data_IF_841594114737
#
_entry.id   IF_841594114737
#
_cell.length_a   1.000
_cell.length_b   1.000
_cell.length_c   1.000
_cell.angle_alpha   90.00
_cell.angle_beta   90.00
_cell.angle_gamma   90.00
#
_symmetry.space_group_name_H-M   'P 1'
#
loop_
_entity.id
_entity.type
_entity.pdbx_description
1 polymer ?
#
# COMPACT_ATOMS: atom_id res chain seq x y z
N UNK A 1 14.65 -8.29 -14.96
CA UNK A 1 13.72 -8.67 -13.67
C UNK A 1 14.35 -8.85 -12.58
N UNK A 2 13.35 -8.53 -11.44
CA UNK A 2 14.18 -8.33 -9.90
C UNK A 2 13.05 -9.83 -9.33
N UNK A 3 14.09 -10.44 -8.36
CA UNK A 3 13.21 -11.74 -8.24
C UNK A 3 14.08 -11.71 -6.49
N UNK A 4 12.97 -11.57 -5.85
CA UNK A 4 13.07 -10.88 -4.12
C UNK A 4 12.46 -11.73 -3.49
N UNK A 5 12.13 -10.80 -2.14
CA UNK A 5 11.55 -11.57 -0.54
C UNK A 5 11.92 -10.36 -0.14
N UNK A 6 10.56 -9.62 0.65
CA UNK A 6 10.50 -8.48 1.87
C UNK A 6 11.00 -9.05 3.09
N UNK A 7 12.29 -8.55 3.45
CA UNK A 7 13.25 -8.59 4.37
C UNK A 7 13.03 -7.33 5.17
N UNK A 8 12.83 -8.04 6.61
CA UNK A 8 12.74 -6.93 7.79
C UNK A 8 13.93 -7.27 9.08
N UNK A 9 15.15 -6.89 8.32
CA UNK A 9 16.36 -7.54 9.53
C UNK A 9 15.97 -6.85 10.72
N UNK A 10 15.27 -5.90 11.18
CA UNK A 10 15.01 -5.00 11.99
C UNK A 10 14.31 -5.60 13.47
N UNK A 11 13.89 -6.54 12.67
CA UNK A 11 12.26 -7.86 13.90
C UNK A 11 13.42 -8.89 14.38
N UNK A 12 14.49 -8.99 13.81
CA UNK A 12 15.74 -9.98 14.06
C UNK A 12 16.81 -9.58 15.12
N UNK A 13 17.76 -10.43 15.45
CA UNK A 13 18.50 -10.71 16.02
C UNK A 13 20.10 -10.03 14.93
N UNK A 14 20.42 -8.83 15.41
CA UNK A 14 21.47 -8.54 14.70
C UNK A 14 22.52 -9.43 13.80
N UNK A 15 22.92 -10.70 14.82
CA UNK A 15 23.64 -11.81 14.49
C UNK A 15 23.28 -12.60 13.53
N UNK A 16 21.65 -13.03 13.15
CA UNK A 16 21.04 -13.13 11.89
C UNK A 16 21.26 -13.19 10.42
N UNK A 17 21.86 -11.56 10.62
CA UNK A 17 21.87 -10.57 9.02
C UNK A 17 22.79 -11.49 8.07
N UNK A 18 24.16 -11.72 8.45
CA UNK A 18 24.87 -12.51 7.71
C UNK A 18 24.09 -14.11 7.08
N UNK A 19 23.64 -14.87 7.76
CA UNK A 19 22.85 -15.98 7.35
C UNK A 19 21.83 -15.94 6.71
N UNK A 20 20.64 -14.61 6.98
CA UNK A 20 19.82 -14.59 6.43
C UNK A 20 20.39 -13.90 5.05
N UNK A 21 20.88 -13.47 4.53
CA UNK A 21 21.41 -12.72 3.40
C UNK A 21 21.50 -13.65 2.42
N UNK A 22 22.89 -14.51 3.21
CA UNK A 22 23.45 -15.77 2.94
C UNK A 22 22.40 -16.87 2.11
N UNK A 23 21.05 -16.84 2.83
CA UNK A 23 20.07 -17.80 2.24
C UNK A 23 18.89 -17.17 1.05
N UNK A 24 18.91 -15.77 1.68
CA UNK A 24 18.71 -15.23 0.26
C UNK A 24 18.90 -15.00 -1.02
N UNK A 25 20.45 -15.02 -1.19
CA UNK A 25 21.17 -15.43 -2.24
C UNK A 25 20.73 -16.42 -2.95
N UNK A 26 20.59 -18.19 -1.94
CA UNK A 26 20.83 -19.52 -2.06
C UNK A 26 19.25 -19.42 -2.61
N UNK A 27 18.78 -18.82 -2.27
CA UNK A 27 16.95 -18.86 -2.69
C UNK A 27 17.03 -18.01 -4.32
N UNK A 28 18.05 -18.05 -4.64
CA UNK A 28 18.01 -17.34 -6.06
C UNK A 28 17.39 -15.71 -6.32
N UNK A 29 17.25 -15.15 -5.06
CA UNK A 29 17.11 -13.35 -5.06
C UNK A 29 18.48 -12.79 -5.53
N UNK A 30 18.11 -11.70 -6.17
CA UNK A 30 18.57 -10.74 -6.93
C UNK A 30 18.57 -9.10 -6.27
N UNK A 31 16.98 -9.56 -5.03
CA UNK A 31 16.65 -7.71 -4.98
C UNK A 31 16.20 -8.47 -3.25
N UNK A 32 16.31 -7.55 -2.86
CA UNK A 32 15.57 -7.43 -1.32
C UNK A 32 14.22 -5.89 -1.40
N UNK A 33 13.36 -5.88 -0.58
CA UNK A 33 12.65 -5.12 -0.16
C UNK A 33 12.79 -4.51 1.07
N UNK A 34 12.70 -3.07 1.58
CA UNK A 34 13.29 -2.89 2.88
C UNK A 34 12.74 -1.59 3.43
N UNK A 35 12.50 -1.73 4.69
CA UNK A 35 12.52 0.11 4.94
C UNK A 35 11.41 0.70 5.66
N UNK A 36 10.13 0.07 4.83
CA UNK A 36 8.87 0.82 5.02
C UNK A 36 8.19 0.70 6.10
N UNK A 37 8.65 0.11 7.28
CA UNK A 37 8.43 0.46 8.65
C UNK A 37 9.28 0.84 9.55
N UNK A 38 10.11 1.36 8.95
CA UNK A 38 11.62 1.40 9.91
C UNK A 38 11.76 3.04 10.41
N UNK A 39 10.49 3.80 10.53
CA UNK A 39 10.91 5.07 11.31
C UNK A 39 11.30 5.09 12.47
N UNK A 40 10.95 4.84 13.10
CA UNK A 40 11.35 4.39 14.73
C UNK A 40 12.99 4.10 14.61
N UNK A 41 13.99 3.53 13.63
CA UNK A 41 15.09 2.89 13.48
C UNK A 41 15.85 4.46 13.19
N UNK A 42 15.26 5.05 11.92
CA UNK A 42 16.21 5.91 11.13
C UNK A 42 15.85 7.22 11.63
N UNK A 43 14.90 7.90 12.90
CA UNK A 43 14.89 8.78 13.92
C UNK A 43 14.00 8.37 15.12
N UNK A 44 15.19 7.91 15.68
CA UNK A 44 14.59 6.98 17.14
C UNK A 44 13.77 8.39 18.08
N UNK A 45 14.37 9.84 17.91
CA UNK A 45 14.09 10.79 18.37
C UNK A 45 13.62 12.22 17.43
N UNK A 46 12.71 12.86 17.43
CA UNK A 46 12.59 13.91 16.95
C UNK A 46 13.75 14.65 16.37
N UNK A 47 13.89 14.96 14.96
CA UNK A 47 15.37 15.24 14.72
C UNK A 47 16.78 14.54 14.79
N UNK A 48 16.39 13.43 15.14
CA UNK A 48 17.64 12.96 15.55
C UNK A 48 17.76 11.64 14.33
N UNK A 49 18.37 12.00 13.28
CA UNK A 49 18.32 10.73 11.90
C UNK A 49 19.86 9.99 12.22
N UNK A 50 19.18 8.57 12.35
CA UNK A 50 20.52 7.74 12.28
C UNK A 50 20.21 6.38 11.50
N UNK A 51 20.69 6.12 10.36
CA UNK A 51 20.65 5.39 9.02
C UNK A 51 21.56 4.78 9.25
N UNK A 52 22.50 4.39 10.46
CA UNK A 52 24.03 3.78 10.09
C UNK A 52 22.99 2.06 10.48
N UNK A 53 21.77 1.53 10.74
CA UNK A 53 21.42 0.02 11.18
C UNK A 53 21.20 -0.09 9.30
N UNK A 54 20.15 0.89 8.36
CA UNK A 54 19.83 0.48 7.04
C UNK A 54 21.17 -0.10 6.05
N UNK A 55 22.36 1.35 6.82
CA UNK A 55 23.35 1.13 5.68
C UNK A 55 23.97 0.11 6.13
N UNK A 56 24.33 -0.12 7.40
CA UNK A 56 24.63 -1.87 7.00
C UNK A 56 24.33 -2.84 6.17
N UNK A 57 22.79 -3.02 6.64
CA UNK A 57 21.82 -4.18 5.64
C UNK A 57 22.57 -3.87 4.54
N UNK A 58 22.20 -2.69 3.94
CA UNK A 58 22.29 -2.28 2.47
C UNK A 58 23.93 -2.57 1.75
N UNK A 59 24.81 -2.17 2.40
CA UNK A 59 26.43 -2.26 2.54
C UNK A 59 26.46 -4.01 2.51
N UNK A 60 25.75 -4.94 3.37
CA UNK A 60 26.05 -6.32 3.45
C UNK A 60 24.94 -7.05 2.07
N UNK A 61 24.23 -6.56 1.77
CA UNK A 61 22.99 -6.81 0.45
C UNK A 61 24.30 -6.78 -0.63
N UNK A 62 24.89 -5.75 -0.82
CA UNK A 62 25.41 -5.30 -1.86
C UNK A 62 26.64 -6.31 -2.21
N UNK A 63 27.65 -6.63 -1.21
CA UNK A 63 28.22 -7.19 -1.21
C UNK A 63 27.63 -9.21 -1.76
N UNK A 64 26.47 -9.38 -1.52
CA UNK A 64 26.20 -10.71 -2.89
C UNK A 64 25.53 -9.96 -4.03
N UNK A 65 25.36 -8.77 -4.68
CA UNK A 65 25.03 -7.93 -5.47
C UNK A 65 23.49 -8.58 -5.53
N UNK A 66 22.81 -8.15 -4.27
CA UNK A 66 21.56 -7.83 -4.08
C UNK A 66 21.57 -6.36 -4.51
N UNK A 67 20.42 -6.08 -4.85
CA UNK A 67 19.59 -4.91 -5.06
C UNK A 67 18.73 -4.45 -4.06
N UNK A 68 18.37 -3.39 -4.04
CA UNK A 68 17.23 -2.86 -2.92
C UNK A 68 15.75 -2.14 -3.30
N UNK A 69 14.40 -2.11 -3.18
CA UNK A 69 14.02 -1.81 -3.04
C UNK A 69 13.25 -1.28 -1.86
N UNK A 70 13.39 0.38 -1.97
CA UNK A 70 14.04 1.20 -0.23
C UNK A 70 12.60 1.59 0.24
N UNK A 71 11.63 1.35 0.76
CA UNK A 71 10.43 1.84 1.55
C UNK A 71 10.89 3.33 2.19
N UNK A 72 9.27 3.88 1.53
CA UNK A 72 9.20 4.93 2.64
C UNK A 72 8.79 4.82 4.08
N UNK A 73 9.05 5.21 5.22
CA UNK A 73 8.44 4.60 6.23
C UNK A 73 7.20 5.49 6.55
N UNK A 74 6.44 5.84 6.17
CA UNK A 74 5.42 6.89 6.95
C UNK A 74 3.81 5.89 6.99
N UNK A 75 3.85 4.67 6.57
CA UNK A 75 2.84 3.88 7.27
C UNK A 75 2.80 4.06 8.36
N UNK A 76 3.84 3.75 9.19
CA UNK A 76 4.23 3.58 10.70
C UNK A 76 4.49 5.00 11.37
N UNK A 77 3.84 5.48 11.91
CA UNK A 77 4.55 6.66 12.66
C UNK A 77 5.16 6.37 14.07
N UNK A 78 6.48 7.13 14.69
CA UNK A 78 7.32 6.55 15.71
C UNK A 78 6.55 6.73 17.08
N UNK A 79 6.55 6.66 17.87
CA UNK A 79 5.50 6.59 19.33
C UNK A 79 5.80 8.21 19.90
N UNK A 80 7.10 8.58 19.74
CA UNK A 80 7.46 10.01 20.51
C UNK A 80 6.36 11.00 19.45
N UNK A 81 6.31 10.67 17.96
CA UNK A 81 5.46 11.44 17.53
C UNK A 81 4.05 11.52 17.67
N UNK A 82 3.25 10.41 18.30
CA UNK A 82 1.98 10.35 18.46
C UNK A 82 1.80 10.65 19.83
N UNK A 83 2.86 11.05 20.62
CA UNK A 83 2.77 11.19 22.13
C UNK A 83 2.95 13.11 21.80
N UNK A 84 3.84 13.77 20.89
CA UNK A 84 3.61 15.11 20.93
C UNK A 84 2.96 15.76 20.12
N UNK A 85 1.98 14.83 18.93
CA UNK A 85 0.68 15.50 18.21
C UNK A 85 -0.28 14.76 18.26
N UNK A 86 -0.65 14.17 19.33
CA UNK A 86 -1.73 13.08 19.16
C UNK A 86 -3.17 13.63 18.46
N UNK A 87 -3.24 14.84 17.62
CA UNK A 87 -4.20 15.38 17.08
C UNK A 87 -3.87 14.76 15.09
N UNK A 88 -2.93 14.23 15.53
CA UNK A 88 -2.32 13.49 14.06
C UNK A 88 -3.26 12.15 14.17
N UNK A 89 -3.90 11.65 14.84
CA UNK A 89 -4.31 10.51 14.94
C UNK A 89 -6.10 10.63 14.54
N UNK A 90 -6.34 9.70 13.74
CA UNK A 90 -7.48 9.85 13.01
C UNK A 90 -8.45 9.95 13.86
N UNK A 91 -9.52 9.96 13.59
CA UNK A 91 -10.73 10.33 14.51
C UNK A 91 -12.21 9.21 13.45
N UNK A 92 -12.66 8.30 14.32
CA UNK A 92 -13.94 7.63 14.20
C UNK A 92 -15.50 8.52 14.22
N UNK A 93 -16.16 8.18 13.47
CA UNK A 93 -17.74 8.75 13.34
C UNK A 93 -18.14 9.57 14.70
N UNK A 94 -17.63 8.42 15.40
CA UNK A 94 -18.11 8.72 16.99
C UNK A 94 -17.78 10.20 17.58
N UNK A 95 -16.10 10.52 17.33
CA UNK A 95 -15.32 11.20 17.63
C UNK A 95 -14.10 10.85 18.64
N UNK A 96 -14.47 9.43 18.38
CA UNK A 96 -13.32 8.64 19.00
C UNK A 96 -11.86 8.55 18.18
N UNK A 97 -10.71 8.73 19.16
CA UNK A 97 -9.79 8.80 18.15
C UNK A 97 -8.82 7.42 18.11
N UNK A 98 -8.17 7.01 17.11
CA UNK A 98 -7.56 5.77 16.76
C UNK A 98 -6.39 5.76 17.79
N UNK A 99 -6.11 5.11 18.50
CA UNK A 99 -4.95 4.24 19.27
C UNK A 99 -3.64 4.16 18.71
N UNK A 100 -2.77 4.63 18.70
CA UNK A 100 -1.55 4.62 18.20
C UNK A 100 -0.70 2.90 18.75
N UNK A 101 -0.47 2.33 17.30
CA UNK A 101 0.02 0.98 17.50
C UNK A 101 -0.20 0.60 16.29
N UNK A 102 -0.93 0.59 15.86
CA UNK A 102 -1.39 0.12 13.81
C UNK A 102 -0.70 1.12 12.77
N UNK A 103 -0.71 0.63 11.48
CA UNK A 103 -0.50 1.38 10.62
C UNK A 103 -1.19 2.17 10.43
N UNK A 104 -0.85 3.65 9.67
CA UNK A 104 -2.17 4.17 8.91
C UNK A 104 -2.94 4.77 10.14
N UNK A 105 -2.46 4.81 11.00
CA UNK A 105 -3.53 5.67 12.34
C UNK A 105 -3.55 7.16 12.20
N UNK A 106 -2.92 8.02 11.71
CA UNK A 106 -3.31 8.97 11.66
C UNK A 106 -3.99 9.78 10.23
N UNK A 107 -4.37 10.85 10.85
CA UNK A 107 -5.08 11.45 9.05
C UNK A 107 -4.63 12.21 8.05
N UNK A 108 -4.85 11.58 6.44
CA UNK A 108 -4.38 12.19 5.67
C UNK A 108 -4.38 13.24 5.62
N UNK A 109 -5.32 14.09 5.96
CA UNK A 109 -4.70 15.49 6.23
C UNK A 109 -4.52 16.46 7.20
N UNK A 110 -3.99 15.80 8.00
CA UNK A 110 -3.07 16.28 9.18
C UNK A 110 -1.93 17.35 8.71
N UNK A 111 -1.69 18.48 8.75
CA UNK A 111 -0.41 19.53 8.39
C UNK A 111 0.58 18.93 8.91
N UNK A 112 0.53 18.53 10.27
CA UNK A 112 1.69 18.19 11.01
C UNK A 112 1.90 16.62 10.42
N UNK A 113 0.96 15.74 9.80
CA UNK A 113 1.50 14.77 9.07
C UNK A 113 2.46 15.16 8.15
N UNK A 114 2.23 15.41 7.09
CA UNK A 114 2.75 16.31 6.47
C UNK A 114 4.12 16.69 6.36
N UNK A 115 4.49 17.44 7.45
CA UNK A 115 5.55 18.32 7.91
C UNK A 115 6.68 16.70 8.46
N UNK A 116 5.98 16.37 9.09
CA UNK A 116 6.94 14.67 9.93
C UNK A 116 7.21 13.97 8.63
N UNK A 117 6.01 13.56 8.06
CA UNK A 117 6.81 12.26 6.79
C UNK A 117 7.47 13.02 5.88
N UNK A 118 7.64 14.65 5.51
CA UNK A 118 8.15 15.06 4.30
C UNK A 118 9.35 14.89 4.84
N UNK A 119 9.33 15.48 6.40
CA UNK A 119 11.12 15.57 7.07
C UNK A 119 11.64 14.37 7.02
N UNK A 120 10.93 12.86 6.81
CA UNK A 120 11.48 11.75 6.90
C UNK A 120 12.15 11.17 5.81
N UNK A 121 11.06 11.76 4.78
CA UNK A 121 11.37 11.49 2.80
C UNK A 121 12.43 12.14 2.80
N UNK A 122 12.46 13.54 2.87
CA UNK A 122 13.67 14.11 2.88
C UNK A 122 15.23 14.14 3.19
N UNK A 123 15.48 13.27 4.48
CA UNK A 123 16.61 12.96 5.18
C UNK A 123 16.62 11.73 4.70
N UNK A 124 15.90 10.38 4.16
CA UNK A 124 16.25 9.32 3.61
C UNK A 124 16.87 9.40 1.73
N UNK A 125 16.05 10.15 1.20
CA UNK A 125 16.32 11.04 -0.17
C UNK A 125 18.00 11.48 -0.10
N UNK A 126 17.85 12.29 0.78
CA UNK A 126 19.35 12.92 0.64
C UNK A 126 20.69 12.06 1.18
N UNK A 127 20.47 11.07 2.21
CA UNK A 127 21.15 10.05 2.82
C UNK A 127 21.78 9.20 2.10
N UNK A 128 20.23 8.76 0.89
CA UNK A 128 20.60 7.52 -0.09
C UNK A 128 20.66 7.88 -1.46
N UNK A 129 20.18 9.35 -1.87
CA UNK A 129 20.91 9.89 -3.46
C UNK A 129 21.57 8.75 -4.26
N UNK A 130 22.80 9.41 -3.87
CA UNK A 130 24.24 8.41 -4.41
C UNK A 130 24.18 7.07 -3.91
N UNK A 131 23.11 6.04 -3.67
CA UNK A 131 23.55 4.79 -3.47
C UNK A 131 22.59 3.99 -4.65
N UNK A 132 23.77 3.29 -5.58
CA UNK A 132 23.46 2.92 -6.79
C UNK A 132 23.05 1.56 -6.35
N UNK A 133 22.97 0.60 -5.74
CA UNK A 133 21.84 -0.49 -5.20
C UNK A 133 20.33 -0.34 -5.14
N UNK A 134 20.03 1.10 -4.73
CA UNK A 134 18.42 0.98 -4.78
C UNK A 134 17.94 1.45 -5.61
N UNK A 135 17.46 0.08 -6.37
CA UNK A 135 16.78 0.25 -7.79
C UNK A 135 15.25 0.56 -8.12
N UNK A 136 14.33 1.19 -7.00
CA UNK A 136 13.16 1.73 -6.46
C UNK A 136 12.82 2.26 -5.38
N UNK A 137 12.06 3.36 -5.27
CA UNK A 137 11.35 3.69 -4.06
C UNK A 137 9.82 3.41 -4.27
N UNK A 138 9.61 2.63 -2.99
CA UNK A 138 8.39 2.34 -2.59
C UNK A 138 7.38 3.50 -1.75
N UNK A 139 6.53 4.47 -2.55
CA UNK A 139 6.18 5.12 -1.13
C UNK A 139 5.09 4.61 -0.28
N UNK A 140 5.18 5.09 0.86
CA UNK A 140 4.67 4.35 2.09
C UNK A 140 4.40 2.72 1.41
N UNK A 141 3.18 1.82 2.39
CA UNK A 141 2.49 0.99 2.63
C UNK A 141 1.20 0.46 2.17
N UNK A 142 1.27 -0.07 0.87
CA UNK A 142 -0.93 -0.16 0.72
C UNK A 142 -2.02 1.08 1.53
N UNK A 143 -2.01 2.38 0.66
CA UNK A 143 -2.25 3.30 0.90
C UNK A 143 -4.00 3.03 0.99
N UNK A 144 -4.75 3.43 1.79
CA UNK A 144 -6.14 3.14 1.82
C UNK A 144 -6.60 2.15 2.32
N UNK A 145 -5.32 1.10 2.89
CA UNK A 145 -6.00 -0.70 2.80
C UNK A 145 -6.32 -0.22 4.91
N UNK A 146 -7.42 -1.42 5.23
CA UNK A 146 -7.90 -1.52 6.26
C UNK A 146 -8.75 -0.23 7.21
N UNK A 147 -9.74 0.46 6.06
CA UNK A 147 -10.53 2.26 6.06
C UNK A 147 -9.34 2.55 6.77
N UNK A 148 -8.54 2.39 6.41
CA UNK A 148 -7.24 3.86 6.84
C UNK A 148 -7.60 5.04 6.11
N UNK A 149 -8.91 5.20 5.29
CA UNK A 149 -9.01 6.44 4.57
C UNK A 149 -9.78 7.13 5.58
N UNK A 150 -10.70 6.34 5.96
CA UNK A 150 -12.05 6.74 7.41
C UNK A 150 -10.93 7.91 8.38
N UNK A 151 -11.35 8.77 8.15
CA UNK A 151 -10.91 9.77 9.49
C UNK A 151 -12.01 10.77 9.27
N UNK A 152 -12.75 11.65 10.50
CA UNK A 152 -13.82 12.60 10.76
C UNK A 152 -13.15 13.90 11.32
N UNK A 153 -11.98 13.72 11.94
CA UNK A 153 -12.03 14.88 12.46
C UNK A 153 -12.09 16.38 11.80
N UNK A 154 -11.80 17.78 12.97
CA UNK A 154 -12.17 18.37 11.83
C UNK A 154 -10.81 19.02 10.76
N UNK A 155 -10.05 18.62 10.79
CA UNK A 155 -9.24 18.61 9.72
C UNK A 155 -9.41 18.17 8.36
N UNK A 156 -10.11 17.03 8.49
CA UNK A 156 -10.97 16.14 7.41
C UNK A 156 -12.53 17.19 7.33
N UNK A 157 -13.12 17.81 7.86
CA UNK A 157 -14.22 18.28 7.94
C UNK A 157 -13.65 20.00 6.85
N UNK A 158 -12.66 21.02 7.75
CA UNK A 158 -12.57 22.15 6.78
C UNK A 158 -11.51 21.57 5.47
N UNK A 159 -11.38 20.16 5.45
CA UNK A 159 -10.83 20.50 3.82
C UNK A 159 -11.81 19.86 2.83
N UNK A 160 -12.49 18.96 3.48
CA UNK A 160 -13.75 18.29 2.45
C UNK A 160 -14.41 19.89 2.62
N UNK A 161 -15.17 20.87 3.10
CA UNK A 161 -15.52 21.84 2.85
C UNK A 161 -14.95 22.52 1.76
N UNK A 162 -13.87 23.13 2.04
CA UNK A 162 -12.51 23.38 1.08
C UNK A 162 -12.96 22.62 -0.25
N UNK A 163 -12.63 21.47 -0.53
CA UNK A 163 -12.52 20.45 -1.66
C UNK A 163 -14.40 20.74 -2.74
N UNK A 164 -15.27 20.83 -1.54
CA UNK A 164 -16.51 21.06 -2.04
C UNK A 164 -16.67 22.85 -2.46
N UNK A 165 -16.21 23.46 -2.02
CA UNK A 165 -16.12 24.95 -2.36
C UNK A 165 -15.56 24.99 -3.95
N UNK A 166 -14.38 24.18 -3.70
CA UNK A 166 -13.20 24.25 -4.99
C UNK A 166 -14.45 23.36 -6.54
N UNK A 167 -14.99 22.72 -5.89
CA UNK A 167 -15.34 21.74 -6.51
C UNK A 167 -16.78 22.28 -7.34
N UNK A 168 -17.33 23.10 -6.62
CA UNK A 168 -18.47 24.09 -7.49
C UNK A 168 -18.15 25.45 -7.61
N UNK A 169 -17.04 25.84 -7.53
CA UNK A 169 -16.54 27.23 -7.95
C UNK A 169 -17.14 28.30 -6.47
N UNK A 170 -17.33 27.97 -5.51
CA UNK A 170 -17.73 28.79 -4.39
C UNK A 170 -18.48 28.99 -4.55
N UNK A 171 -20.03 28.60 -5.58
CA UNK A 171 -21.40 28.69 -5.58
C UNK A 171 -22.67 27.65 -4.71
N UNK A 172 -22.80 28.13 -3.36
CA UNK A 172 -23.68 26.86 -2.57
C UNK A 172 -25.17 26.54 -3.48
N UNK A 173 -25.26 27.57 -4.45
CA UNK A 173 -26.57 27.11 -5.19
C UNK A 173 -26.68 25.69 -6.11
N UNK A 174 -25.41 26.22 -6.79
CA UNK A 174 -24.70 24.73 -7.95
C UNK A 174 -24.78 23.65 -6.96
N UNK A 175 -24.04 24.15 -5.97
CA UNK A 175 -24.21 22.34 -4.88
C UNK A 175 -25.76 22.32 -4.35
N UNK A 176 -26.63 22.89 -4.01
CA UNK A 176 -27.78 22.86 -3.95
C UNK A 176 -28.66 22.19 -4.92
N UNK A 177 -28.79 22.50 -5.57
CA UNK A 177 -29.33 21.89 -7.13
C UNK A 177 -28.96 20.81 -7.22
N UNK A 178 -27.61 20.17 -7.39
CA UNK A 178 -26.70 18.98 -7.48
C UNK A 178 -26.88 18.18 -6.96
N UNK A 179 -27.05 18.73 -5.58
CA UNK A 179 -28.00 17.63 -4.21
C UNK A 179 -29.46 17.08 -4.45
N UNK A 180 -29.31 18.33 -5.01
CA UNK A 180 -31.52 18.17 -4.19
C UNK A 180 -31.91 18.11 -2.91
N UNK A 181 -30.75 19.12 -2.47
CA UNK A 181 -31.03 19.72 -1.03
C UNK A 181 -32.25 20.20 -0.55
N UNK A 182 -32.99 20.68 -1.60
CA UNK A 182 -34.49 20.81 -0.93
C UNK A 182 -34.95 19.71 -0.42
N UNK A 183 -35.06 18.59 -1.12
CA UNK A 183 -35.14 17.24 0.09
C UNK A 183 -35.30 17.05 1.14
N UNK A 184 -36.04 17.13 2.17
CA UNK A 184 -35.79 17.09 3.26
C UNK A 184 -35.23 18.24 4.17
N UNK A 185 -35.28 19.14 3.42
CA UNK A 185 -34.96 21.00 4.05
C UNK A 185 -33.44 20.29 4.41
N UNK A 186 -32.82 20.23 3.70
CA UNK A 186 -30.96 20.15 3.50
C UNK A 186 -30.29 21.17 2.94
N UNK A 187 -31.05 22.14 2.35
CA UNK A 187 -30.33 23.06 1.67
C UNK A 187 -29.38 23.80 2.71
N UNK A 188 -28.50 24.49 2.06
CA UNK A 188 -27.32 24.87 2.87
C UNK A 188 -27.04 26.81 2.34
N UNK A 189 -27.01 27.54 3.06
CA UNK A 189 -26.63 28.65 2.66
C UNK A 189 -24.90 29.06 2.60
N UNK A 190 -24.54 28.12 3.34
CA UNK A 190 -22.99 28.29 3.44
C UNK A 190 -22.12 27.07 3.31
N UNK A 191 -20.99 26.64 2.91
CA UNK A 191 -20.44 25.82 2.80
C UNK A 191 -19.86 25.54 3.98
N UNK A 192 -19.64 26.23 5.28
CA UNK A 192 -19.56 26.45 6.38
C UNK A 192 -20.70 25.34 7.21
N UNK A 193 -21.83 25.49 6.82
CA UNK A 193 -23.25 24.47 7.22
C UNK A 193 -22.82 22.94 6.69
N UNK A 194 -22.37 22.83 5.34
CA UNK A 194 -22.04 21.37 5.42
C UNK A 194 -21.32 20.16 6.62
N UNK A 195 -22.13 19.02 6.88
CA UNK A 195 -21.65 18.32 7.71
C UNK A 195 -21.00 16.86 6.91
N UNK A 196 -20.03 16.45 8.13
CA UNK A 196 -19.61 15.51 7.27
C UNK A 196 -20.60 14.87 7.30
N UNK A 197 -20.59 12.89 6.15
CA UNK A 197 -21.96 12.23 5.98
C UNK A 197 -21.70 11.38 7.18
N UNK A 198 -21.70 11.66 8.68
CA UNK A 198 -21.94 10.50 9.34
C UNK A 198 -23.31 10.23 9.85
N UNK A 199 -23.80 9.11 10.83
CA UNK A 199 -24.79 8.71 10.52
C UNK A 199 -25.94 9.27 10.59
N UNK A 200 -26.91 9.38 10.13
CA UNK A 200 -28.36 9.96 10.78
C UNK A 200 -29.56 8.69 10.90
N UNK A 201 -30.91 9.37 11.22
CA UNK A 201 -31.48 8.12 11.92
C UNK A 201 -31.84 7.16 10.28
N UNK A 202 -32.07 7.62 9.20
CA UNK A 202 -32.26 7.11 8.02
C UNK A 202 -30.87 6.87 6.86
N UNK A 203 -30.58 7.64 6.20
CA UNK A 203 -29.48 8.10 5.20
C UNK A 203 -29.25 9.02 4.71
N UNK A 204 -28.03 9.47 4.49
CA UNK A 204 -27.72 10.30 4.48
C UNK A 204 -27.60 10.83 3.10
N UNK A 205 -27.79 11.79 2.21
CA UNK A 205 -27.60 12.44 1.01
C UNK A 205 -26.56 11.80 0.64
N UNK A 206 -27.02 11.03 -0.94
CA UNK A 206 -26.52 10.00 -1.44
C UNK A 206 -24.91 10.93 -2.16
N UNK A 207 -25.44 12.24 -2.85
CA UNK A 207 -24.10 12.56 -3.31
C UNK A 207 -23.05 13.28 -2.84
N UNK A 208 -23.87 14.04 -1.46
CA UNK A 208 -22.86 14.16 -0.47
C UNK A 208 -21.92 12.68 0.49
N UNK A 209 -22.48 11.57 0.31
CA UNK A 209 -21.07 10.57 0.45
C UNK A 209 -20.68 10.41 -0.58
N UNK A 210 -21.39 10.31 -1.82
CA UNK A 210 -20.00 10.03 -2.90
C UNK A 210 -18.92 11.29 -3.12
N UNK A 211 -19.71 12.71 -3.03
CA UNK A 211 -17.86 13.24 -2.90
C UNK A 211 -17.12 13.43 -1.72
N UNK A 212 -17.65 12.98 -0.55
CA UNK A 212 -16.95 12.17 0.72
C UNK A 212 -16.03 10.93 0.37
N UNK A 213 -16.63 9.76 -0.69
CA UNK A 213 -15.54 8.78 -1.12
C UNK A 213 -14.64 9.74 -1.93
N UNK A 214 -14.76 10.13 -2.74
CA UNK A 214 -13.84 11.10 -3.72
C UNK A 214 -12.60 11.91 -3.03
N UNK A 215 -13.04 12.94 -1.94
CA UNK A 215 -12.09 13.48 -0.85
C UNK A 215 -11.45 12.84 -0.11
N UNK A 216 -12.07 11.52 0.46
CA UNK A 216 -10.87 10.80 1.16
C UNK A 216 -10.06 9.83 0.23
N UNK A 217 -10.66 9.46 -1.13
CA UNK A 217 -9.37 8.94 -1.85
C UNK A 217 -8.59 10.09 -2.01
N UNK A 218 -9.09 11.44 -2.81
CA UNK A 218 -7.64 12.36 -3.26
C UNK A 218 -7.20 12.43 -2.19
N UNK A 219 -7.45 12.57 -0.81
CA UNK A 219 -6.46 13.47 0.36
C UNK A 219 -5.47 12.00 0.08
N UNK A 220 -5.47 10.48 0.20
CA UNK A 220 -4.64 9.43 -0.34
C UNK A 220 -3.75 9.69 -0.94
N UNK A 221 -4.28 10.06 -2.45
CA UNK A 221 -3.61 10.08 -3.58
C UNK A 221 -2.76 11.17 -3.31
N UNK A 222 -3.34 12.92 -2.57
CA UNK A 222 -2.60 14.01 -2.81
C UNK A 222 -0.90 13.68 -1.52
N UNK A 223 -1.49 12.52 -0.31
CA UNK A 223 -0.21 12.45 0.19
C UNK A 223 0.84 11.31 -0.30
N UNK A 224 0.33 10.71 -1.55
CA UNK A 224 0.98 10.15 -2.23
C UNK A 224 2.15 10.92 -3.17
N UNK A 225 1.27 11.73 -3.65
CA UNK A 225 2.03 12.90 -4.90
C UNK A 225 3.17 13.33 -3.78
N UNK A 226 3.06 13.76 -2.87
CA UNK A 226 3.57 14.63 -2.16
C UNK A 226 4.70 14.07 -1.54
N UNK A 227 5.00 12.79 -1.39
CA UNK A 227 5.76 11.70 -1.27
C UNK A 227 6.63 11.62 -2.56
N UNK A 228 6.20 11.32 -3.75
CA UNK A 228 6.83 11.00 -4.54
C UNK A 228 7.25 12.40 -5.42
N UNK A 229 6.89 13.93 -5.30
CA UNK A 229 7.37 14.90 -5.48
C UNK A 229 8.70 15.04 -4.60
N UNK A 230 8.86 14.97 -3.16
CA UNK A 230 9.97 15.45 -2.50
C UNK A 230 11.26 14.19 -2.99
N UNK A 231 10.71 12.85 -3.40
CA UNK A 231 11.64 12.36 -3.80
C UNK A 231 12.53 12.69 -5.07
N UNK A 232 11.57 12.81 -6.20
CA UNK A 232 12.23 13.49 -7.22
C UNK A 232 12.78 14.93 -7.02
N UNK A 233 12.41 15.65 -6.27
CA UNK A 233 13.18 16.90 -6.08
C UNK A 233 14.76 16.58 -5.45
N UNK A 234 14.44 16.10 -5.21
CA UNK A 234 16.09 15.28 -4.38
C UNK A 234 16.62 14.38 -5.25
N UNK A 235 16.43 13.64 -6.11
CA UNK A 235 16.80 12.53 -7.08
C UNK A 235 15.82 11.84 -8.42
N UNK A 236 16.07 13.17 -8.90
CA UNK A 236 15.29 13.31 -10.26
C UNK A 236 14.81 11.90 -11.06
N UNK A 237 16.16 10.80 -10.51
CA UNK A 237 15.92 9.69 -11.23
C UNK A 237 15.57 8.72 -11.05
N UNK A 238 14.99 9.04 -9.51
CA UNK A 238 14.33 8.25 -8.69
C UNK A 238 13.27 7.08 -9.16
N UNK A 239 13.14 5.80 -9.57
CA UNK A 239 12.03 4.91 -9.63
C UNK A 239 11.26 5.01 -8.40
N UNK A 240 10.28 5.53 -8.61
CA UNK A 240 8.65 5.69 -7.74
C UNK A 240 7.56 4.68 -7.96
N UNK A 241 7.11 4.19 -7.15
CA UNK A 241 6.20 2.68 -7.15
C UNK A 241 5.14 2.89 -5.72
N UNK A 242 3.86 1.94 -5.95
CA UNK A 242 3.76 1.83 -4.52
C UNK A 242 2.84 0.66 -4.78
N UNK A 243 3.11 -0.08 -3.63
CA UNK A 243 2.20 -1.29 -3.61
C UNK A 243 0.92 -1.38 -3.55
N UNK A 244 0.14 -1.20 -4.39
CA UNK A 244 -1.43 -1.58 -4.05
C UNK A 244 -2.08 -2.95 -3.41
N UNK A 245 -2.65 -2.49 -2.09
CA UNK A 245 -3.15 -3.69 -1.66
C UNK A 245 -3.69 -4.90 -2.57
N UNK A 246 -4.02 -5.89 -1.80
CA UNK A 246 -4.53 -7.09 -2.80
C UNK A 246 -6.05 -7.49 -2.01
N UNK A 247 -6.37 -8.64 -2.42
CA UNK A 247 -8.06 -8.95 -1.93
C UNK A 247 -8.88 -8.45 -2.50
N UNK A 248 -8.72 -8.10 -4.06
CA UNK A 248 -9.59 -7.58 -4.74
C UNK A 248 -10.07 -5.94 -5.05
N UNK A 249 -10.68 -5.51 -5.74
CA UNK A 249 -11.06 -4.13 -5.98
C UNK A 249 -11.99 -3.26 -5.05
N UNK A 250 -12.30 -3.65 -4.63
CA UNK A 250 -13.72 -2.78 -3.84
C UNK A 250 -12.78 -1.74 -2.51
N UNK A 251 -11.64 -1.31 -3.32
CA UNK A 251 -10.67 -0.34 -2.43
C UNK A 251 -11.07 0.67 -2.79
N UNK A 252 -11.16 1.50 -1.41
CA UNK A 252 -11.90 3.24 -1.34
C UNK A 252 -10.94 4.17 -1.54
N UNK A 253 -9.86 3.63 -2.71
CA UNK A 253 -9.11 4.36 -3.60
C UNK A 253 -9.13 4.32 -5.08
N UNK A 254 -9.25 5.43 -5.88
CA UNK A 254 -9.32 5.67 -6.87
C UNK A 254 -7.53 5.32 -7.48
N UNK A 255 -7.25 4.00 -7.49
CA UNK A 255 -5.60 3.67 -7.90
C UNK A 255 -5.38 4.05 -9.60
N UNK A 256 -6.43 4.50 -10.39
CA UNK A 256 -6.13 5.07 -11.53
C UNK A 256 -5.40 6.65 -11.29
N UNK A 257 -5.75 7.15 -10.52
CA UNK A 257 -5.42 8.80 -9.91
C UNK A 257 -4.27 8.48 -9.40
N UNK A 258 -4.02 7.32 -8.21
CA UNK A 258 -2.97 7.26 -7.54
C UNK A 258 -1.73 6.68 -8.33
N UNK A 259 -1.82 5.80 -9.49
CA UNK A 259 -1.03 5.69 -10.29
C UNK A 259 -0.57 6.34 -11.19
N UNK A 260 -1.22 7.69 -11.31
CA UNK A 260 -0.28 8.91 -12.35
C UNK A 260 0.97 9.56 -11.88
N UNK A 261 0.90 9.41 -10.24
CA UNK A 261 2.02 10.02 -9.26
C UNK A 261 3.31 8.94 -9.12
N UNK A 262 3.26 7.43 -9.75
CA UNK A 262 4.41 6.76 -9.76
C UNK A 262 4.92 6.65 -11.27
N UNK A 263 6.31 5.97 -11.26
CA UNK A 263 6.15 5.65 -12.61
C UNK A 263 5.91 3.92 -13.11
N UNK A 264 5.62 3.06 -12.22
CA UNK A 264 4.92 1.93 -12.46
C UNK A 264 3.96 1.50 -11.37
N UNK A 265 3.36 0.63 -11.86
CA UNK A 265 2.36 0.30 -10.85
C UNK A 265 2.98 -1.22 -10.11
N UNK A 266 2.61 -1.29 -8.62
CA UNK A 266 3.29 -2.86 -8.30
C UNK A 266 1.72 -3.42 -7.39
N UNK A 267 1.98 -4.09 -7.04
CA UNK A 267 0.38 -4.76 -6.62
C UNK A 267 0.99 -5.80 -5.37
N UNK A 268 0.13 -6.13 -4.05
CA UNK A 268 0.12 -7.35 -3.10
C UNK A 268 -0.61 -8.39 -3.84
N UNK A 269 -0.28 -9.76 -4.27
CA UNK A 269 -0.96 -10.63 -4.76
C UNK A 269 -1.31 -11.53 -3.44
N UNK A 270 -2.36 -11.55 -2.62
CA UNK A 270 -2.72 -12.31 -1.64
C UNK A 270 -4.18 -12.96 -2.14
N UNK A 271 -4.18 -15.00 -3.11
CA UNK A 271 -5.24 -15.17 -3.58
C UNK A 271 -6.08 -15.48 -2.03
N UNK A 272 -5.58 -15.41 -1.16
CA UNK A 272 -6.19 -16.72 0.45
C UNK A 272 -5.58 -15.28 1.71
N UNK A 273 -6.49 -15.15 2.33
CA UNK A 273 -6.25 -14.46 3.82
C UNK A 273 -6.74 -14.75 5.08
N UNK A 274 -6.56 -14.48 6.05
CA UNK A 274 -7.25 -15.34 7.38
C UNK A 274 -8.49 -15.08 7.44
N UNK A 275 -9.46 -16.11 8.12
CA UNK A 275 -10.31 -16.01 7.93
C UNK A 275 -11.25 -16.75 6.74
N UNK A 276 -10.94 -16.52 5.30
CA UNK A 276 -11.70 -17.34 3.98
C UNK A 276 -11.01 -18.54 4.28
N UNK A 277 -12.29 -19.26 3.80
CA UNK A 277 -12.03 -21.12 3.53
C UNK A 277 -11.76 -21.35 2.24
N UNK A 278 -11.43 -20.52 1.49
CA UNK A 278 -10.79 -20.81 -0.30
C UNK A 278 -10.20 -19.77 -0.85
N UNK A 279 -9.46 -19.80 -1.15
CA UNK A 279 -8.94 -18.64 -2.39
C UNK A 279 -9.59 -18.02 -3.47
N UNK A 280 -9.11 -17.17 -3.74
CA UNK A 280 -9.68 -16.11 -4.78
C UNK A 280 -10.17 -17.28 -6.07
N UNK A 281 -10.85 -17.22 -7.16
CA UNK A 281 -10.95 -17.68 -7.87
C UNK A 281 -9.75 -17.55 -8.91
N UNK A 282 -9.34 -18.54 -9.85
CA UNK A 282 -8.47 -18.40 -11.00
C UNK A 282 -9.00 -16.59 -12.14
N UNK A 283 -9.87 -16.45 -12.18
CA UNK A 283 -10.54 -15.35 -12.78
C UNK A 283 -10.77 -13.76 -11.92
N UNK A 284 -10.55 -14.28 -10.66
CA UNK A 284 -10.55 -13.18 -9.50
C UNK A 284 -8.98 -12.48 -9.54
N UNK A 285 -8.37 -13.69 -9.80
CA UNK A 285 -6.73 -13.34 -9.62
C UNK A 285 -6.51 -12.56 -10.93
N UNK A 286 -6.95 -13.17 -12.00
CA UNK A 286 -6.36 -12.44 -12.74
C UNK A 286 -7.46 -11.18 -13.31
N UNK A 287 -8.13 -10.73 -12.96
CA UNK A 287 -8.95 -9.59 -12.91
C UNK A 287 -7.66 -8.53 -12.08
N UNK A 288 -7.67 -9.03 -11.22
CA UNK A 288 -6.58 -8.24 -9.97
C UNK A 288 -5.49 -7.44 -10.81
N UNK A 289 -4.63 -8.52 -11.52
CA UNK A 289 -3.44 -8.57 -11.80
C UNK A 289 -3.86 -7.93 -13.33
N UNK A 290 -4.71 -8.16 -14.10
CA UNK A 290 -5.16 -7.35 -15.49
C UNK A 290 -5.68 -5.67 -15.08
N UNK A 291 -6.15 -5.42 -14.23
CA UNK A 291 -6.56 -4.02 -13.52
C UNK A 291 -5.10 -3.16 -13.27
N UNK A 292 -4.39 -4.17 -12.40
CA UNK A 292 -3.20 -3.37 -12.65
C UNK A 292 -2.69 -2.43 -13.48
N UNK A 293 -1.96 -3.91 -14.59
CA UNK A 293 -1.44 -3.58 -15.56
C UNK A 293 -1.98 -2.30 -16.35
N UNK A 294 -3.43 -2.60 -16.07
CA UNK A 294 -4.26 -1.69 -17.25
C UNK A 294 -4.03 0.12 -16.51
N UNK A 295 -3.43 0.13 -15.47
CA UNK A 295 -3.66 1.52 -14.59
C UNK A 295 -2.63 2.52 -15.16
N UNK A 296 -1.82 1.72 -15.81
CA UNK A 296 -0.29 2.04 -16.67
C UNK A 296 -0.16 2.00 -17.81
N UNK A 297 -1.07 0.88 -18.59
CA UNK A 297 -0.60 0.46 -19.86
C UNK A 297 0.53 -0.53 -19.80
N UNK A 298 1.31 -0.33 -18.82
CA UNK A 298 2.47 -1.32 -19.01
C UNK A 298 2.40 -2.33 -18.43
N UNK A 299 3.82 -3.37 -18.01
CA UNK A 299 4.12 -3.98 -16.87
C UNK A 299 4.05 -3.75 -15.90
N UNK A 300 3.89 -4.50 -14.84
CA UNK A 300 3.85 -4.19 -13.64
C UNK A 300 4.40 -5.39 -12.43
N UNK A 301 5.22 -4.63 -11.33
CA UNK A 301 5.51 -5.80 -10.22
C UNK A 301 4.14 -5.99 -9.23
N UNK A 302 4.84 -7.44 -8.52
CA UNK A 302 4.53 -7.85 -7.76
C UNK A 302 5.57 -7.75 -6.36
N UNK A 303 5.14 -6.90 -5.67
CA UNK A 303 5.86 -6.66 -4.13
C UNK A 303 5.41 -7.38 -3.47
N UNK A 304 4.37 -8.17 -3.27
CA UNK A 304 3.92 -8.77 -2.07
C UNK A 304 3.42 -10.00 -2.06
N UNK A 305 4.39 -11.11 -2.95
CA UNK A 305 3.64 -12.59 -3.42
C UNK A 305 3.42 -14.05 -1.65
N UNK A 306 2.27 -14.30 -1.93
CA UNK A 306 1.88 -14.94 -0.87
C UNK A 306 2.70 -16.12 -1.01
N UNK A 307 3.66 -16.86 0.23
CA UNK A 307 3.94 -17.80 0.47
C UNK A 307 3.89 -19.05 1.40
N UNK A 308 3.34 -18.43 2.36
CA UNK A 308 2.99 -18.94 4.07
C UNK A 308 1.59 -18.65 4.36
N UNK A 309 1.03 -19.29 5.03
CA UNK A 309 -0.41 -18.49 5.60
C UNK A 309 -0.39 -17.23 5.97
N UNK A 310 -1.05 -16.61 5.90
CA UNK A 310 -1.49 -15.21 6.59
C UNK A 310 -2.55 -14.72 6.88
N UNK A 311 -2.61 -14.07 7.95
CA UNK A 311 -3.46 -13.62 8.77
C UNK A 311 -2.63 -12.41 10.04
N UNK A 312 -3.72 -11.52 10.33
CA UNK A 312 -3.68 -10.61 11.59
C UNK A 312 -4.13 -11.37 12.70
N UNK A 313 -5.36 -11.65 13.15
CA UNK A 313 -6.41 -11.87 14.32
C UNK A 313 -6.57 -13.54 13.99
N UNK A 314 -6.37 -13.82 12.51
CA UNK A 314 -6.80 -15.06 12.10
C UNK A 314 -5.87 -15.86 11.72
N UNK A 315 -5.29 -16.94 11.82
CA UNK A 315 -4.20 -17.52 10.58
C UNK A 315 -5.43 -18.24 9.60
N UNK A 316 -4.40 -17.67 7.95
CA UNK A 316 -5.05 -18.34 6.97
C UNK A 316 -4.69 -19.70 6.89
N UNK A 317 -5.00 -20.47 5.85
CA UNK A 317 -4.54 -21.31 4.85
C UNK A 317 -3.11 -21.34 4.39
N UNK A 318 -2.12 -22.30 4.73
CA UNK A 318 -0.88 -22.30 4.02
C UNK A 318 -1.34 -22.49 2.98
N UNK A 319 -0.75 -22.36 1.87
CA UNK A 319 -0.41 -22.54 0.28
C UNK A 319 -0.26 -23.85 0.25
N UNK A 320 -0.74 -24.94 -0.53
CA UNK A 320 -0.51 -25.98 -0.94
C UNK A 320 0.77 -26.36 -1.50
N UNK A 321 1.31 -27.97 -1.86
CA UNK A 321 2.34 -27.38 -2.62
C UNK A 321 2.32 -27.31 -4.21
N UNK A 322 3.62 -26.15 -4.30
CA UNK A 322 3.39 -25.50 -5.40
C UNK A 322 2.18 -24.67 -6.13
N UNK A 323 1.30 -24.34 -5.12
CA UNK A 323 0.09 -23.60 -5.31
C UNK A 323 0.72 -21.44 -5.43
N UNK A 324 1.87 -21.66 -4.24
CA UNK A 324 1.70 -19.93 -4.25
C UNK A 324 2.94 -20.02 -5.64
N UNK A 325 3.51 -20.75 -6.40
CA UNK A 325 4.42 -21.36 -7.28
C UNK A 325 3.33 -20.66 -8.26
N UNK A 326 2.42 -21.41 -8.16
CA UNK A 326 1.42 -21.26 -9.76
C UNK A 326 1.07 -20.12 -9.91
N UNK A 327 0.49 -19.74 -8.72
CA UNK A 327 0.09 -17.74 -8.96
C UNK A 327 1.10 -16.99 -8.94
N UNK A 328 2.62 -17.23 -8.55
CA UNK A 328 3.63 -16.72 -9.42
C UNK A 328 3.35 -16.69 -10.76
N UNK A 329 3.41 -17.63 -11.16
CA UNK A 329 3.18 -17.66 -12.87
C UNK A 329 2.46 -17.32 -13.23
N UNK A 330 0.89 -17.33 -12.89
CA UNK A 330 -0.29 -16.58 -13.60
C UNK A 330 -0.19 -15.35 -13.20
N UNK A 331 0.61 -14.68 -12.08
CA UNK A 331 1.34 -13.28 -12.08
C UNK A 331 2.32 -12.95 -13.44
N UNK A 332 3.16 -13.79 -13.79
CA UNK A 332 3.73 -13.67 -15.04
C UNK A 332 3.56 -13.44 -16.08
N UNK A 333 2.26 -14.51 -16.44
CA UNK A 333 1.64 -14.94 -17.42
C UNK A 333 0.35 -13.53 -17.59
N UNK A 334 0.51 -12.57 -16.43
CA UNK A 334 -0.49 -11.58 -16.84
C UNK A 334 0.35 -10.22 -17.27
N UNK A 335 1.83 -9.74 -17.29
CA UNK A 335 2.62 -9.24 -17.28
C UNK A 335 3.32 -8.69 -15.89
N UNK A 336 3.27 -9.39 -14.74
CA UNK A 336 4.45 -8.97 -13.78
C UNK A 336 5.85 -9.35 -14.45
N UNK A 337 6.68 -8.60 -14.45
CA UNK A 337 8.17 -8.72 -14.35
C UNK A 337 9.13 -8.83 -13.25
N UNK A 338 8.37 -8.73 -12.50
CA UNK A 338 9.29 -8.60 -11.18
C UNK A 338 8.28 -9.13 -9.67
N UNK A 339 9.10 -10.15 -8.94
CA UNK A 339 7.90 -10.67 -7.81
C UNK A 339 9.01 -10.66 -6.46
N UNK A 340 8.16 -10.22 -5.50
CA UNK A 340 8.48 -10.33 -4.09
C UNK A 340 7.83 -10.88 -3.43
N UNK A 341 8.23 -12.15 -2.62
CA UNK A 341 7.49 -13.33 -1.51
C UNK A 341 7.76 -12.86 -0.11
N UNK A 342 6.35 -11.85 0.20
CA UNK A 342 6.04 -11.58 1.53
C UNK A 342 5.98 -12.73 2.64
N UNK A 343 7.03 -13.38 3.08
CA UNK A 343 8.59 -12.44 3.86
C UNK A 343 8.94 -13.52 3.45
N UNK A 344 10.52 -13.06 4.01
CA UNK A 344 11.46 -13.91 3.95
C UNK A 344 11.15 -15.10 4.99
N UNK A 345 11.06 -14.40 6.24
CA UNK A 345 11.23 -15.11 7.66
C UNK A 345 10.14 -14.64 8.34
N UNK A 346 9.12 -16.02 8.29
CA UNK A 346 7.84 -15.86 9.28
C UNK A 346 7.92 -15.06 10.96
N UNK A 347 6.95 -13.84 11.21
CA UNK A 347 7.66 -13.13 12.23
C UNK A 347 6.88 -14.37 13.73
N UNK A 348 7.50 -14.46 14.97
CA UNK A 348 7.22 -14.77 16.41
C UNK A 348 6.50 -14.17 17.33
N UNK A 349 6.34 -12.92 16.96
CA UNK A 349 5.44 -11.25 17.88
C UNK A 349 5.75 -10.59 17.15
N UNK A 350 4.67 -9.19 17.37
CA UNK A 350 3.78 -8.69 16.77
C UNK A 350 2.82 -8.79 16.31
N UNK A 351 2.04 -7.34 15.67
CA UNK A 351 0.56 -8.01 14.39
C UNK A 351 0.64 -9.02 13.71
N UNK A 352 1.78 -8.90 13.37
CA UNK A 352 1.77 -10.14 12.08
C UNK A 352 2.63 -11.18 12.47
N UNK A 353 2.53 -11.57 13.74
CA UNK A 353 3.17 -13.48 13.98
C UNK A 353 1.96 -14.44 13.35
N UNK A 354 1.08 -14.15 12.58
CA UNK A 354 0.73 -15.10 12.10
C UNK A 354 0.51 -15.44 10.23
N UNK A 355 1.70 -13.74 9.76
CA UNK A 355 2.22 -14.16 8.59
C UNK A 355 3.32 -14.64 8.10
N UNK A 356 3.06 -16.21 7.73
CA UNK A 356 4.57 -16.61 7.70
C UNK A 356 5.18 -16.34 6.28
N UNK A 357 6.07 -16.74 6.12
CA UNK A 357 7.24 -16.29 5.18
C UNK A 357 7.54 -17.66 4.40
N UNK A 358 8.71 -17.19 3.30
CA UNK A 358 9.40 -18.65 3.07
C UNK A 358 10.03 -19.54 3.86
N UNK A 359 10.96 -18.84 4.80
CA UNK A 359 11.19 -19.36 6.17
C UNK A 359 9.75 -19.81 7.14
N UNK A 360 10.39 -20.12 7.84
CA UNK A 360 9.55 -20.22 8.90
C UNK A 360 10.12 -19.63 10.35
N UNK A 361 9.84 -19.37 11.62
CA UNK A 361 10.77 -18.38 12.30
C UNK A 361 11.69 -19.31 12.83
N UNK A 362 12.26 -20.84 12.99
CA UNK A 362 13.21 -21.54 13.19
C UNK A 362 14.28 -21.56 11.97
N UNK A 363 14.39 -20.85 10.67
CA UNK A 363 14.84 -20.64 9.76
C UNK A 363 15.77 -21.87 9.34
N UNK A 364 14.92 -22.91 9.06
CA UNK A 364 15.14 -24.07 8.29
C UNK A 364 14.18 -24.45 7.32
N UNK A 365 15.17 -24.59 6.23
CA UNK A 365 14.98 -24.96 4.96
C UNK A 365 13.77 -25.68 4.65
N UNK A 366 12.56 -25.76 3.99
CA UNK A 366 11.62 -26.73 3.65
C UNK A 366 10.67 -26.39 2.52
N UNK A 367 9.81 -27.28 2.09
CA UNK A 367 9.23 -26.89 0.57
C UNK A 367 8.99 -25.53 0.21
N UNK A 368 8.57 -24.49 1.10
CA UNK A 368 8.32 -23.30 0.60
C UNK A 368 10.07 -22.55 -0.04
N UNK A 369 10.95 -22.84 0.26
CA UNK A 369 12.19 -22.21 0.10
C UNK A 369 12.59 -23.27 -1.38
N UNK A 370 12.48 -24.39 -1.19
CA UNK A 370 12.63 -25.11 -2.53
C UNK A 370 11.85 -24.46 -3.49
N UNK A 371 10.41 -24.33 -3.36
CA UNK A 371 9.51 -24.19 -4.39
C UNK A 371 9.69 -22.68 -4.95
N UNK A 372 10.23 -21.64 -4.10
CA UNK A 372 10.80 -20.42 -4.34
C UNK A 372 12.10 -20.44 -5.50
N UNK A 373 12.84 -21.27 -4.60
CA UNK A 373 14.15 -21.36 -4.97
C UNK A 373 13.98 -22.18 -6.66
N UNK A 374 13.22 -23.16 -6.66
CA UNK A 374 12.58 -23.77 -8.57
C UNK A 374 11.97 -22.81 -9.33
N UNK A 375 11.13 -22.02 -8.87
CA UNK A 375 10.34 -21.09 -9.34
C UNK A 375 11.55 -19.64 -10.09
N UNK A 376 12.38 -19.21 -9.17
CA UNK A 376 13.20 -18.10 -9.28
C UNK A 376 14.20 -18.90 -10.53
N UNK A 377 14.54 -20.17 -10.45
CA UNK A 377 15.52 -20.71 -11.47
C UNK A 377 15.18 -20.82 -12.88
N UNK A 378 13.64 -21.15 -12.70
CA UNK A 378 12.75 -21.52 -14.26
C UNK A 378 12.34 -20.42 -14.76
N UNK A 379 12.01 -19.61 -13.94
CA UNK A 379 11.48 -17.85 -14.94
C UNK A 379 12.88 -16.90 -14.98
N UNK A 380 13.70 -17.07 -14.34
CA UNK A 380 14.99 -16.75 -15.38
C UNK A 380 15.38 -16.86 -16.37
N UNK A 381 15.34 -17.70 -17.00
CA UNK A 381 15.18 -18.40 -18.36
C UNK A 381 14.25 -17.87 -19.32
N UNK A 382 13.06 -17.57 -19.10
CA UNK A 382 11.98 -16.55 -19.46
C UNK A 382 12.04 -15.24 -19.52
N UNK A 383 13.28 -14.61 -18.77
CA UNK A 383 12.59 -13.18 -18.46
C UNK A 383 12.96 -12.24 -19.87
N UNK A 384 13.11 -12.09 -20.60
CA UNK A 384 13.10 -11.78 -22.40
C UNK A 384 11.62 -11.62 -22.45
N UNK A 385 10.72 -12.97 -22.70
CA UNK A 385 9.56 -12.53 -23.38
C UNK A 385 8.96 -12.25 -22.08
N UNK A 386 8.99 -12.54 -20.97
CA UNK A 386 8.59 -11.70 -19.76
C UNK A 386 8.16 -10.53 -19.64
N UNK A 387 8.96 -9.64 -20.30
CA UNK A 387 9.30 -8.44 -19.94
C UNK A 387 8.69 -7.78 -21.55
N UNK A 388 8.27 -8.09 -22.32
CA UNK A 388 7.40 -7.76 -23.50
C UNK A 388 6.00 -7.34 -22.90
N UNK A 389 5.48 -6.29 -23.50
CA UNK A 389 4.23 -6.05 -23.45
C UNK A 389 3.12 -6.49 -23.29
N UNK A 390 2.45 -6.98 -23.07
CA UNK A 390 1.19 -8.10 -23.41
C UNK A 390 0.11 -7.05 -24.01
N UNK A 391 -0.41 -7.40 -25.10
CA UNK A 391 -1.56 -7.13 -26.42
C UNK A 391 -2.76 -8.01 -25.66
N UNK A 392 -3.30 -7.02 -25.53
CA UNK A 392 -4.91 -7.68 -25.24
C UNK A 392 -5.88 -7.17 -26.12
N UNK A 393 -6.77 -8.46 -26.75
CA UNK A 393 -7.85 -8.45 -27.65
C UNK A 393 -9.12 -7.83 -26.92
N UNK A 394 -9.40 -7.88 -25.94
CA UNK A 394 -10.89 -7.23 -24.94
C UNK A 394 -10.51 -6.19 -23.68
N UNK A 395 -11.20 -5.45 -23.72
CA UNK A 395 -10.88 -4.40 -22.62
C UNK A 395 -12.20 -4.54 -21.62
N UNK A 396 -11.76 -4.58 -20.34
CA UNK A 396 -13.19 -4.34 -19.01
C UNK A 396 -12.81 -3.15 -18.82
N UNK A 397 -14.15 -2.57 -18.82
CA UNK A 397 -13.81 -0.75 -18.21
C UNK A 397 -14.24 -0.89 -16.48
N UNK A 398 -13.16 -0.63 -15.63
CA UNK A 398 -13.90 -0.27 -14.52
C UNK A 398 -13.99 1.36 -14.47
N UNK A 399 -14.96 1.57 -13.46
CA UNK A 399 -15.03 2.85 -12.96
C UNK A 399 -15.04 3.15 -11.19
N UNK A 400 -14.09 3.69 -11.06
CA UNK A 400 -14.38 3.77 -9.40
C UNK A 400 -15.42 4.54 -8.47
N UNK A 401 -16.25 5.84 -9.52
CA UNK A 401 -17.45 6.52 -8.86
C UNK A 401 -18.51 5.90 -9.17
N UNK A 402 -18.44 4.81 -10.29
CA UNK A 402 -19.80 4.31 -10.36
C UNK A 402 -19.40 2.97 -9.00
N UNK A 403 -18.48 2.54 -9.12
CA UNK A 403 -18.18 1.72 -7.86
C UNK A 403 -18.92 2.16 -6.57
N UNK A 404 -18.38 3.35 -6.27
CA UNK A 404 -18.45 4.05 -5.17
C UNK A 404 -20.28 4.12 -5.04
N UNK A 405 -20.25 4.68 -6.13
CA UNK A 405 -22.40 4.90 -5.99
C UNK A 405 -23.18 3.95 -5.70
N UNK A 406 -22.80 2.68 -6.31
CA UNK A 406 -23.52 1.67 -6.08
C UNK A 406 -23.27 0.70 -4.84
N UNK A 407 -22.09 1.21 -4.13
CA UNK A 407 -22.29 0.84 -2.29
C UNK A 407 -22.73 1.61 -1.84
N UNK A 408 -22.90 3.34 -2.41
CA UNK A 408 -23.72 4.32 -1.22
C UNK A 408 -25.07 3.55 -1.55
N UNK A 409 -25.94 4.17 -2.78
CA UNK A 409 -26.85 3.32 -2.96
C UNK A 409 -27.32 1.91 -3.58
N UNK A 410 -27.24 1.09 -3.22
CA UNK A 410 -27.45 -0.75 -4.02
C UNK A 410 -28.73 -0.59 -5.04
N UNK A 411 -28.85 -0.62 -6.13
CA UNK A 411 -29.63 -0.97 -7.23
C UNK A 411 -30.10 -2.18 -7.34
N UNK A 412 -29.78 -3.09 -6.78
CA UNK A 412 -29.73 -4.63 -6.18
C UNK A 412 -29.27 -5.42 -5.07
N UNK A 413 -30.08 -5.94 -4.55
CA UNK A 413 -29.01 -7.22 -3.74
C UNK A 413 -28.29 -8.03 -4.03
N UNK A 414 -28.28 -8.28 -5.46
CA UNK A 414 -27.00 -8.85 -5.78
C UNK A 414 -25.83 -7.86 -6.36
N UNK A 415 -25.82 -6.82 -6.30
CA UNK A 415 -24.53 -6.04 -6.43
C UNK A 415 -23.96 -5.45 -5.55
N UNK A 416 -23.02 -6.79 -5.11
CA UNK A 416 -21.82 -7.03 -3.91
C UNK A 416 -20.56 -6.79 -4.63
#
# INVERSE_FOLDING_TARGET
>A
MWLGVDYYPEQWAPSMLEEDLDNIQKLGCNAIRIAEFGWHIMEPAEGRFDFSFFDHVIRRAKARGLRIVMGTPTATIPAWLAKKHPDILSEFEDGTKRTFGGRHVYCFNSKEMYTYAGRIVRAMAEHYKDEPAIIAWQIDNELGHEDSDICYCAQCREAFRAYLREKFGGDIQALNDTYGTTFWSQSYNDFDEIPLPTRTITTHNPALRLDWERFRSESIVRFAAFQTTLLKEIIPDAVVMHDFPGGGLGKHVDYSALSRHLDFAAYNNYPVWGGQREPLSPNEIAFGLDYIRGLKQQNFWITEAIMGAQGHDITGFSPRPNQAKMWAYQSMARGCTSIFFFRYRGATKGAEQFCYGVLDADNVKRRKFYEVQSFFREIKNYAHPLETPIRSQVAIVYDYDSLAAFRIQRQSVLLD
#
